data_IF_425551093129
#
_entry.id   IF_425551093129
#
_cell.length_a   1.000
_cell.length_b   1.000
_cell.length_c   1.000
_cell.angle_alpha   90.00
_cell.angle_beta   90.00
_cell.angle_gamma   90.00
#
_symmetry.space_group_name_H-M   'P 1'
#
loop_
_entity.id
_entity.type
_entity.pdbx_description
1 polymer ?
#
# COMPACT_ATOMS: atom_id res chain seq x y z
N UNK A 1 4.21 7.27 20.42
CA UNK A 1 4.11 7.62 19.19
C UNK A 1 4.82 9.29 19.11
N UNK A 2 6.04 9.55 19.09
CA UNK A 2 6.05 11.16 19.22
C UNK A 2 6.63 11.30 17.72
N UNK A 3 5.83 12.07 16.73
CA UNK A 3 6.54 12.02 15.79
C UNK A 3 6.82 13.76 15.73
N UNK A 4 7.52 14.40 15.12
CA UNK A 4 8.45 15.56 15.58
C UNK A 4 7.34 16.73 14.39
N UNK A 5 7.57 17.58 13.89
CA UNK A 5 7.20 17.96 12.45
C UNK A 5 7.82 17.86 11.48
N UNK A 6 9.19 17.18 11.15
CA UNK A 6 9.88 16.93 10.20
C UNK A 6 9.08 15.63 9.92
N UNK A 7 8.97 14.47 10.78
CA UNK A 7 8.20 13.45 10.54
C UNK A 7 6.99 13.73 9.94
N UNK A 8 6.25 14.11 10.19
CA UNK A 8 4.79 14.40 9.74
C UNK A 8 4.88 14.89 8.22
N UNK A 9 5.86 15.90 7.62
CA UNK A 9 6.07 16.23 6.28
C UNK A 9 6.57 15.58 6.03
N UNK A 10 7.44 14.83 6.13
CA UNK A 10 8.30 13.45 5.30
C UNK A 10 7.02 12.11 5.24
N UNK A 11 6.13 11.94 6.06
CA UNK A 11 5.15 11.17 6.21
C UNK A 11 3.92 11.70 4.90
N UNK A 12 3.64 12.82 5.11
CA UNK A 12 2.78 13.56 4.26
C UNK A 12 3.20 13.06 2.69
N UNK A 13 4.11 13.66 2.62
CA UNK A 13 5.55 13.28 1.13
C UNK A 13 5.42 11.70 0.62
N UNK A 14 5.54 11.24 1.35
CA UNK A 14 5.48 9.55 1.63
C UNK A 14 4.38 9.25 1.29
N UNK A 15 3.46 9.50 1.74
CA UNK A 15 1.44 8.87 1.13
C UNK A 15 1.65 9.56 -0.18
N UNK A 16 1.80 10.97 -0.58
CA UNK A 16 0.91 11.45 -1.80
C UNK A 16 2.14 10.43 -2.94
N UNK A 17 3.54 10.53 -2.68
CA UNK A 17 4.11 9.81 -3.85
C UNK A 17 3.62 8.06 -3.70
N UNK A 18 3.14 7.66 -2.80
CA UNK A 18 2.63 6.24 -2.41
C UNK A 18 0.76 6.36 -3.70
N UNK A 19 0.09 7.45 -3.34
CA UNK A 19 -0.75 7.64 -4.00
C UNK A 19 -0.43 7.77 -6.02
N UNK A 20 0.71 8.42 -5.63
CA UNK A 20 0.70 8.69 -7.29
C UNK A 20 0.99 7.79 -8.01
N UNK A 21 1.64 6.60 -7.08
CA UNK A 21 2.46 5.28 -7.39
C UNK A 21 1.21 4.55 -8.08
N UNK A 22 0.41 4.66 -6.93
CA UNK A 22 -1.00 3.54 -7.03
C UNK A 22 -1.74 4.37 -8.45
N UNK A 23 -1.57 5.51 -8.84
CA UNK A 23 -2.66 6.17 -10.56
C UNK A 23 -1.68 5.56 -11.54
N UNK A 24 -0.65 4.80 -11.51
CA UNK A 24 0.31 4.51 -12.76
C UNK A 24 1.01 5.37 -12.91
N UNK A 25 1.39 6.71 -12.23
CA UNK A 25 2.56 7.73 -11.90
C UNK A 25 3.70 7.76 -11.67
N UNK A 26 4.04 6.34 -10.75
CA UNK A 26 4.63 7.02 -9.65
C UNK A 26 5.87 5.96 -9.56
N UNK A 27 5.75 3.95 -10.68
CA UNK A 27 6.39 3.08 -10.49
C UNK A 27 6.70 2.66 -9.31
N UNK A 28 7.84 2.44 -8.60
CA UNK A 28 8.60 1.90 -7.46
C UNK A 28 8.70 2.63 -6.03
N UNK A 29 7.69 3.98 -6.85
CA UNK A 29 7.41 5.29 -5.30
C UNK A 29 6.45 4.32 -4.41
N UNK A 30 5.78 3.61 -4.75
CA UNK A 30 4.26 2.82 -3.72
C UNK A 30 5.04 2.73 -2.53
N UNK A 31 5.99 1.66 -2.39
CA UNK A 31 5.98 1.09 -1.27
C UNK A 31 6.79 2.17 0.10
N UNK A 32 7.11 3.19 -0.30
CA UNK A 32 8.02 4.02 0.78
C UNK A 32 7.18 4.94 1.87
N UNK A 33 6.22 4.56 1.94
CA UNK A 33 5.07 5.12 3.09
C UNK A 33 5.56 4.64 3.96
N UNK A 34 5.84 3.06 4.27
CA UNK A 34 6.09 2.46 5.69
C UNK A 34 7.45 2.51 6.12
N UNK A 35 8.82 2.46 5.01
CA UNK A 35 10.24 2.17 5.49
C UNK A 35 10.11 4.13 6.10
N UNK A 36 9.80 4.57 5.88
CA UNK A 36 9.94 6.45 5.68
C UNK A 36 9.43 7.08 7.40
N UNK A 37 8.11 6.21 7.56
CA UNK A 37 7.58 6.02 8.74
C UNK A 37 8.15 5.56 9.64
N UNK A 38 9.07 4.44 9.70
CA UNK A 38 9.26 3.30 10.43
C UNK A 38 10.72 3.74 10.97
N UNK A 39 11.24 5.03 10.20
CA UNK A 39 12.18 5.73 10.98
C UNK A 39 12.33 6.59 12.07
N UNK A 40 11.02 6.66 12.46
CA UNK A 40 10.48 7.29 13.53
C UNK A 40 9.41 6.77 14.63
N UNK A 41 8.43 5.50 14.27
CA UNK A 41 7.51 4.72 14.69
C UNK A 41 8.28 3.45 14.54
N UNK A 42 8.03 1.81 15.04
CA UNK A 42 7.67 1.09 15.20
C UNK A 42 7.62 0.57 13.54
N UNK A 43 7.75 -0.24 12.66
CA UNK A 43 7.62 -1.13 11.53
C UNK A 43 5.73 -1.57 11.54
N UNK A 44 5.59 -1.95 12.81
CA UNK A 44 4.01 -2.28 13.23
C UNK A 44 3.08 -0.95 13.39
N UNK A 45 3.76 -0.07 14.04
CA UNK A 45 3.07 1.06 13.92
C UNK A 45 2.82 1.90 12.52
N UNK A 46 3.69 1.80 11.99
CA UNK A 46 3.79 2.45 10.76
C UNK A 46 2.66 1.66 9.97
N UNK A 47 2.58 0.66 9.85
CA UNK A 47 1.65 0.10 8.65
C UNK A 47 0.42 -0.06 9.11
N UNK A 48 0.48 0.11 11.01
CA UNK A 48 -1.31 -0.30 11.02
C UNK A 48 -1.94 1.84 10.89
N UNK A 49 -0.72 2.75 10.66
CA UNK A 49 -1.55 4.19 10.40
C UNK A 49 -1.61 4.28 8.94
N UNK A 50 -0.75 3.42 8.15
CA UNK A 50 -0.65 3.43 6.24
C UNK A 50 -1.51 2.53 5.94
N UNK A 51 -2.06 1.33 6.82
CA UNK A 51 -3.02 0.76 5.96
C UNK A 51 -4.54 1.34 6.26
N UNK A 52 -5.14 1.81 6.91
CA UNK A 52 -6.43 2.49 6.40
C UNK A 52 -6.46 3.22 5.18
N UNK A 53 -5.41 4.24 4.88
CA UNK A 53 -4.93 4.84 3.78
C UNK A 53 -5.05 4.32 2.44
N UNK A 54 -4.40 3.41 2.43
CA UNK A 54 -4.34 2.51 1.24
C UNK A 54 -5.74 1.49 1.04
N UNK A 55 -6.25 1.09 2.05
CA UNK A 55 -7.48 0.51 1.59
C UNK A 55 -8.25 1.68 1.22
N UNK A 56 -8.88 2.86 1.76
CA UNK A 56 -8.94 4.10 1.36
C UNK A 56 -9.17 4.43 -0.47
N UNK A 57 -7.44 4.67 -0.85
CA UNK A 57 -6.93 4.50 -1.91
C UNK A 57 -7.31 3.67 -2.80
N UNK A 58 -7.66 2.17 -2.81
CA UNK A 58 -7.98 1.00 -3.18
C UNK A 58 -9.46 1.02 -3.37
N UNK A 59 -10.25 1.85 -2.51
CA UNK A 59 -11.71 2.07 -2.52
C UNK A 59 -11.93 2.97 -3.65
N UNK A 60 -11.32 4.02 -3.39
CA UNK A 60 -11.50 5.27 -4.53
C UNK A 60 -10.90 4.38 -6.10
N UNK A 61 -9.67 3.73 -6.37
CA UNK A 61 -9.61 3.07 -7.81
C UNK A 61 -10.50 2.16 -8.08
N UNK A 62 -11.25 1.32 -7.49
CA UNK A 62 -12.15 0.19 -7.93
C UNK A 62 -13.14 1.49 -8.25
N UNK A 63 -13.61 2.51 -7.55
CA UNK A 63 -14.90 2.98 -8.26
C UNK A 63 -14.74 4.26 -9.29
N UNK A 64 -13.12 4.37 -9.30
CA UNK A 64 -12.89 5.21 -10.47
C UNK A 64 -12.61 4.37 -11.91
N UNK A 65 -12.42 3.19 -11.21
CA UNK A 65 -12.31 1.97 -12.33
C UNK A 65 -12.91 0.85 -12.72
N UNK A 66 -14.10 1.35 -12.33
CA UNK A 66 -15.75 -0.04 -12.13
C UNK A 66 -16.38 -0.26 -13.53
N UNK A 67 -16.09 -0.99 -14.11
CA UNK A 67 -16.77 -1.32 -15.57
C UNK A 67 -16.04 -1.34 -17.00
N UNK A 68 -14.98 -0.79 -16.37
CA UNK A 68 -13.34 -0.82 -17.04
C UNK A 68 -12.24 -1.84 -17.28
N UNK A 69 -12.20 -2.70 -16.23
CA UNK A 69 -11.88 -3.69 -16.49
C UNK A 69 -12.10 -4.76 -17.39
N UNK A 70 -11.10 -5.64 -17.37
CA UNK A 70 -11.23 -7.07 -18.21
C UNK A 70 -11.56 -8.50 -17.59
N UNK A 71 -12.46 -9.01 -17.52
CA UNK A 71 -12.90 -9.86 -17.03
C UNK A 71 -12.16 -10.94 -17.07
N UNK A 72 -11.59 -11.04 -18.36
CA UNK A 72 -11.10 -12.63 -18.40
C UNK A 72 -9.84 -12.57 -18.24
N UNK A 73 -9.25 -11.36 -17.75
CA UNK A 73 -7.54 -11.13 -17.12
C UNK A 73 -7.41 -11.64 -15.55
N UNK A 74 -8.88 -10.75 -14.60
CA UNK A 74 -9.06 -10.63 -13.64
C UNK A 74 -8.94 -11.80 -13.13
N UNK A 75 -9.89 -12.62 -13.51
CA UNK A 75 -10.24 -14.05 -13.66
C UNK A 75 -9.06 -15.07 -13.14
N UNK A 76 -7.74 -14.52 -13.64
CA UNK A 76 -6.63 -15.46 -13.75
C UNK A 76 -5.76 -14.87 -12.63
N UNK A 77 -6.01 -13.49 -12.67
CA UNK A 77 -4.63 -12.76 -11.70
C UNK A 77 -5.60 -12.80 -9.89
N UNK A 78 -7.04 -13.11 -10.27
CA UNK A 78 -7.54 -12.75 -8.72
C UNK A 78 -6.77 -14.53 -8.15
N UNK A 79 -7.42 -15.30 -8.52
CA UNK A 79 -6.77 -16.60 -8.19
C UNK A 79 -5.07 -16.75 -7.76
N UNK A 80 -4.45 -16.53 -8.56
CA UNK A 80 -2.64 -16.11 -8.51
C UNK A 80 -2.62 -15.24 -7.27
N UNK A 81 -3.04 -14.26 -7.39
CA UNK A 81 -3.05 -13.34 -6.30
C UNK A 81 -3.44 -13.58 -4.63
N UNK A 82 -4.48 -13.89 -4.58
CA UNK A 82 -4.55 -14.95 -3.48
C UNK A 82 -3.95 -16.13 -3.02
N UNK A 83 -3.25 -16.60 -3.70
CA UNK A 83 -2.49 -17.90 -3.71
C UNK A 83 -0.89 -17.36 -2.94
N UNK A 84 -0.63 -16.34 -3.70
CA UNK A 84 0.88 -15.28 -3.48
C UNK A 84 0.23 -14.82 -2.01
N UNK A 85 -0.71 -14.32 -1.65
CA UNK A 85 -1.25 -13.56 0.00
C UNK A 85 -1.10 -15.10 0.79
N UNK A 86 -1.53 -15.80 0.37
CA UNK A 86 -1.95 -17.17 1.61
C UNK A 86 -0.48 -17.56 1.72
N UNK A 87 0.05 -18.06 0.60
CA UNK A 87 1.64 -18.41 0.79
C UNK A 87 2.23 -17.71 1.70
N UNK A 88 2.73 -16.12 1.22
CA UNK A 88 3.29 -15.55 2.08
C UNK A 88 2.63 -14.49 3.34
N UNK A 89 1.85 -15.03 3.78
CA UNK A 89 0.90 -15.38 4.94
C UNK A 89 1.18 -16.47 5.88
N UNK A 90 1.67 -17.36 5.12
CA UNK A 90 2.34 -18.73 5.97
C UNK A 90 3.21 -18.85 6.37
N UNK A 91 4.02 -18.21 5.41
CA UNK A 91 5.62 -18.05 5.51
C UNK A 91 6.31 -16.93 6.21
N UNK A 92 5.11 -16.03 6.90
CA UNK A 92 5.55 -14.46 7.38
C UNK A 92 6.05 -15.16 8.83
N UNK A 93 7.06 -15.13 8.71
CA UNK A 93 7.95 -15.20 10.48
C UNK A 93 8.68 -17.16 10.32
N UNK A 94 8.08 -17.32 9.46
CA UNK A 94 9.17 -18.70 9.39
C UNK A 94 10.59 -18.16 8.98
N UNK A 95 10.10 -17.69 7.96
CA UNK A 95 11.90 -16.65 7.19
C UNK A 95 12.37 -15.79 7.74
#
# INVERSE_FOLDING_TARGET
>A
MQMDALGWIVTAVAILLTGISKAGLGGALGGLAVPFMSMWISPRDAVAVVLPILIVMDMVGIRVWRGKGEWADLRHLIPAALLGIALGTLLFGVL
#
